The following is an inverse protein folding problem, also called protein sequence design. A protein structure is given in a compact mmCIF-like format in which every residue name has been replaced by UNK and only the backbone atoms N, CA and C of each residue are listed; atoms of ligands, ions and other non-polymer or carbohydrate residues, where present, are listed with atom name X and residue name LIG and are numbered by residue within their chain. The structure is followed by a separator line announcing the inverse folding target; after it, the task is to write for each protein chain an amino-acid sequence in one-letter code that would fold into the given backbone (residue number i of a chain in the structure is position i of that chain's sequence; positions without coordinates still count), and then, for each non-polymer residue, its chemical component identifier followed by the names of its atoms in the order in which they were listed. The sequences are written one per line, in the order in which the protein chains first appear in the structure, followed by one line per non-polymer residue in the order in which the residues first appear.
data_IF_549802303994
#
_entry.id   IF_549802303994
#
_cell.length_a   1.000
_cell.length_b   1.000
_cell.length_c   1.000
_cell.angle_alpha   90.00
_cell.angle_beta   90.00
_cell.angle_gamma   90.00
#
_symmetry.space_group_name_H-M   'P 1'
#
loop_
_entity.id
_entity.type
_entity.pdbx_description
1 polymer ?
#
# COMPACT_ATOMS: atom_id res chain seq x y z
N UNK A 1 0.85 -35.95 19.43
CA UNK A 1 -0.93 -36.14 18.77
C UNK A 1 -1.28 -34.49 17.92
N UNK A 2 -1.60 -34.80 16.90
CA UNK A 2 -2.09 -33.61 15.85
C UNK A 2 -3.19 -33.18 17.26
N UNK A 3 -3.25 -31.70 17.36
CA UNK A 3 -4.53 -30.71 18.30
C UNK A 3 -5.32 -30.27 17.11
N UNK A 4 -6.79 -30.09 17.74
CA UNK A 4 -7.80 -29.21 16.94
C UNK A 4 -7.44 -28.02 17.09
N UNK A 5 -7.25 -27.41 15.86
CA UNK A 5 -7.24 -25.93 15.51
C UNK A 5 -8.42 -24.84 16.65
N UNK A 6 -7.78 -23.64 17.40
CA UNK A 6 -9.14 -23.30 18.34
C UNK A 6 -9.60 -24.40 19.56
N UNK A 7 -9.10 -25.16 19.63
CA UNK A 7 -9.41 -26.10 20.78
C UNK A 7 -8.82 -25.49 22.31
N UNK A 8 -8.97 -26.15 23.43
CA UNK A 8 -8.24 -25.57 24.40
C UNK A 8 -6.93 -26.18 24.84
N UNK A 9 -7.09 -27.34 24.38
CA UNK A 9 -5.82 -27.89 24.78
C UNK A 9 -4.53 -27.23 23.54
N UNK A 10 -5.05 -26.95 22.34
CA UNK A 10 -4.15 -26.30 21.49
C UNK A 10 -3.69 -24.71 22.08
N UNK A 11 -4.75 -24.05 22.17
CA UNK A 11 -4.52 -22.71 23.61
C UNK A 11 -3.30 -23.00 24.48
N UNK A 12 -3.79 -24.06 24.81
CA UNK A 12 -2.09 -24.15 26.17
C UNK A 12 -1.41 -23.88 25.45
N UNK A 13 -0.98 -24.86 24.47
CA UNK A 13 0.29 -24.95 23.84
C UNK A 13 0.65 -23.76 23.05
N UNK A 14 -0.16 -23.17 22.61
CA UNK A 14 -0.06 -21.69 22.03
C UNK A 14 0.52 -20.50 23.16
N UNK A 15 -0.05 -20.93 23.96
CA UNK A 15 0.25 -19.94 25.06
C UNK A 15 2.11 -20.12 25.32
N UNK A 16 2.30 -21.97 25.56
CA UNK A 16 3.53 -21.80 25.91
C UNK A 16 4.81 -21.50 24.73
N UNK A 17 4.12 -21.96 23.83
CA UNK A 17 5.42 -21.47 22.30
C UNK A 17 5.44 -20.19 22.21
N UNK A 18 3.74 -19.44 22.38
CA UNK A 18 4.33 -17.99 22.18
C UNK A 18 5.37 -17.52 23.47
N UNK A 19 5.32 -17.65 24.97
CA UNK A 19 6.08 -17.40 25.91
C UNK A 19 7.20 -17.44 25.64
N UNK A 20 8.08 -18.64 25.16
CA UNK A 20 9.56 -19.07 24.43
C UNK A 20 9.82 -18.40 23.40
N UNK A 21 8.87 -17.57 22.26
CA UNK A 21 9.44 -16.80 21.24
C UNK A 21 9.71 -15.51 21.35
N UNK A 22 11.08 -15.09 21.59
CA UNK A 22 12.18 -14.15 21.70
C UNK A 22 11.78 -12.54 20.31
N UNK A 23 11.11 -13.27 19.74
CA UNK A 23 10.89 -12.76 18.43
C UNK A 23 9.61 -12.00 18.52
N UNK A 24 8.62 -12.86 18.90
CA UNK A 24 7.63 -12.30 19.35
C UNK A 24 7.38 -10.95 20.87
N UNK A 25 8.48 -11.64 21.86
CA UNK A 25 8.50 -10.66 22.98
C UNK A 25 9.02 -9.12 22.55
N UNK A 26 9.97 -9.19 22.16
CA UNK A 26 10.53 -7.99 21.73
C UNK A 26 9.69 -7.10 20.44
N UNK A 27 8.98 -7.86 19.47
CA UNK A 27 8.12 -7.24 18.49
C UNK A 27 7.21 -6.82 19.17
N UNK A 28 6.18 -7.42 20.04
CA UNK A 28 5.10 -6.96 20.95
C UNK A 28 5.14 -6.66 22.21
N UNK A 29 6.70 -5.68 22.45
CA UNK A 29 6.78 -5.41 23.87
C UNK A 29 6.28 -3.76 23.91
N UNK A 30 4.92 -3.40 23.42
CA UNK A 30 4.76 -2.47 23.30
C UNK A 30 3.12 -2.48 23.37
N UNK A 31 2.60 -3.87 23.07
CA UNK A 31 1.05 -4.41 23.06
C UNK A 31 0.68 -4.78 24.37
N UNK A 32 -0.46 -4.05 24.87
CA UNK A 32 -1.21 -3.88 26.19
C UNK A 32 -2.93 -4.65 25.87
N UNK A 33 -3.11 -5.33 24.89
CA UNK A 33 -4.42 -5.27 24.61
C UNK A 33 -4.48 -7.05 25.22
N UNK A 34 -6.71 -7.22 24.67
CA UNK A 34 -6.88 -8.54 24.59
C UNK A 34 -7.40 -8.54 23.69
N UNK A 35 -7.26 -9.76 22.77
CA UNK A 35 -8.14 -10.25 21.47
C UNK A 35 -8.84 -11.13 21.62
N UNK A 36 -10.12 -10.87 21.38
CA UNK A 36 -10.74 -12.21 21.27
C UNK A 36 -10.97 -12.73 19.19
N UNK A 37 -10.35 -13.69 19.21
CA UNK A 37 -10.43 -14.69 17.88
C UNK A 37 -11.68 -15.25 17.77
N UNK A 38 -12.41 -15.54 16.50
CA UNK A 38 -13.47 -15.75 16.33
C UNK A 38 -13.48 -16.78 14.84
N UNK A 39 -13.86 -18.19 15.00
CA UNK A 39 -13.60 -18.72 13.60
C UNK A 39 -15.17 -19.04 13.30
N UNK A 40 -15.34 -18.84 12.56
CA UNK A 40 -16.92 -19.24 11.60
C UNK A 40 -16.81 -20.60 11.56
N UNK A 41 -17.79 -21.45 11.57
CA UNK A 41 -17.72 -23.18 11.02
C UNK A 41 -19.25 -23.12 10.12
N UNK A 42 -19.23 -23.24 8.87
CA UNK A 42 -20.59 -22.96 7.96
C UNK A 42 -21.52 -24.15 8.74
N UNK A 43 -21.20 -25.32 9.03
CA UNK A 43 -21.78 -26.14 9.31
C UNK A 43 -21.58 -26.75 10.62
N UNK A 44 -20.98 -26.07 12.18
CA UNK A 44 -21.03 -25.88 13.42
C UNK A 44 -21.02 -24.99 14.27
N UNK A 45 -20.83 -25.05 15.61
CA UNK A 45 -20.75 -24.17 16.38
C UNK A 45 -19.28 -23.48 16.22
N UNK A 46 -19.55 -21.89 16.02
CA UNK A 46 -18.07 -21.40 15.59
C UNK A 46 -17.06 -21.76 16.97
N UNK A 47 -15.95 -21.42 16.57
CA UNK A 47 -14.83 -21.51 17.77
C UNK A 47 -14.58 -20.25 18.36
N UNK A 48 -14.33 -20.24 19.18
CA UNK A 48 -13.23 -18.52 19.42
C UNK A 48 -12.65 -19.09 20.75
N UNK A 49 -11.37 -18.14 20.37
CA UNK A 49 -10.11 -17.98 21.73
C UNK A 49 -10.08 -16.28 21.83
N UNK A 50 -9.96 -16.38 23.51
CA UNK A 50 -9.71 -15.02 24.16
C UNK A 50 -8.06 -15.44 24.49
N UNK A 51 -7.68 -14.19 24.02
CA UNK A 51 -6.05 -14.13 24.24
C UNK A 51 -5.87 -12.77 25.19
N UNK A 52 -4.84 -12.83 26.21
CA UNK A 52 -4.45 -11.49 26.79
C UNK A 52 -2.98 -11.71 26.67
N UNK A 53 -2.62 -10.62 26.27
CA UNK A 53 -1.01 -10.22 25.61
C UNK A 53 -0.96 -8.58 26.41
N UNK A 54 0.33 -8.98 26.65
CA UNK A 54 1.28 -7.87 27.58
C UNK A 54 2.79 -7.76 27.40
N UNK A 55 3.10 -6.65 26.85
CA UNK A 55 4.29 -6.52 26.88
C UNK A 55 5.46 -7.58 26.69
N UNK A 56 5.15 -8.30 25.28
CA UNK A 56 5.65 -9.44 24.66
C UNK A 56 5.63 -10.85 25.24
N UNK A 57 4.84 -10.77 26.27
CA UNK A 57 3.97 -12.09 27.20
C UNK A 57 2.76 -12.32 26.77
N UNK A 58 2.71 -13.65 26.52
CA UNK A 58 1.16 -14.10 26.85
C UNK A 58 0.29 -14.40 27.87
N UNK A 59 -0.19 -14.08 28.71
CA UNK A 59 -0.58 -14.20 29.95
C UNK A 59 -2.25 -15.01 29.85
N UNK A 60 -3.03 -14.81 29.39
CA UNK A 60 -3.87 -16.05 28.85
C UNK A 60 -4.23 -16.74 27.43
N UNK A 61 -4.11 -17.94 26.80
CA UNK A 61 -5.25 -17.84 25.75
C UNK A 61 -6.31 -19.03 26.19
N UNK A 62 -7.34 -18.98 26.03
CA UNK A 62 -8.38 -20.14 26.40
C UNK A 62 -9.91 -19.77 25.69
N UNK A 63 -10.34 -20.57 25.54
CA UNK A 63 -11.96 -20.91 25.03
C UNK A 63 -12.54 -19.67 25.64
N UNK A 64 -13.76 -18.52 24.98
CA UNK A 64 -14.00 -17.69 25.19
C UNK A 64 -14.92 -18.20 26.35
N UNK A 65 -15.42 -17.21 27.66
CA UNK A 65 -16.62 -17.39 28.57
C UNK A 65 -17.23 -16.32 27.98
N UNK A 66 -18.80 -16.26 27.96
CA UNK A 66 -19.90 -15.37 28.20
C UNK A 66 -19.19 -13.88 28.95
N UNK A 67 -19.45 -12.84 28.69
CA UNK A 67 -19.05 -11.75 28.76
C UNK A 67 -17.62 -11.13 27.61
N UNK A 68 -16.84 -11.92 27.37
CA UNK A 68 -15.35 -11.81 26.84
C UNK A 68 -15.50 -10.97 25.82
N UNK A 69 -16.57 -10.79 25.02
CA UNK A 69 -16.63 -9.78 23.95
C UNK A 69 -16.85 -8.25 24.05
N UNK A 70 -17.46 -8.38 25.30
CA UNK A 70 -17.45 -6.96 26.12
C UNK A 70 -16.31 -6.61 26.29
N UNK A 71 -15.33 -7.60 27.12
CA UNK A 71 -13.92 -7.27 27.88
C UNK A 71 -12.63 -6.80 26.77
N UNK A 72 -13.12 -7.73 25.63
CA UNK A 72 -12.19 -7.63 24.99
C UNK A 72 -11.54 -6.26 23.80
N UNK A 73 -10.42 -6.16 24.04
CA UNK A 73 -10.41 -4.56 23.23
C UNK A 73 -10.50 -4.63 21.86
N UNK A 74 -10.04 -6.12 20.66
CA UNK A 74 -9.92 -6.80 19.87
C UNK A 74 -11.03 -7.79 19.63
N UNK A 75 -11.99 -7.38 18.32
CA UNK A 75 -12.90 -8.58 18.56
C UNK A 75 -12.51 -9.24 16.78
N UNK A 76 -11.79 -9.99 16.31
CA UNK A 76 -11.03 -10.52 14.88
C UNK A 76 -11.92 -11.69 14.61
N UNK A 77 -12.40 -11.78 13.10
CA UNK A 77 -13.91 -12.73 13.27
C UNK A 77 -13.55 -13.51 11.46
N UNK A 78 -13.27 -14.56 11.05
CA UNK A 78 -13.27 -15.20 9.98
C UNK A 78 -13.74 -16.36 10.02
N UNK A 79 -14.70 -16.88 8.35
CA UNK A 79 -14.55 -18.41 8.41
C UNK A 79 -13.76 -19.38 8.60
N UNK A 80 -13.66 -20.45 8.28
CA UNK A 80 -12.54 -21.68 8.79
C UNK A 80 -11.64 -21.81 7.50
N UNK A 81 -12.15 -21.52 6.00
CA UNK A 81 -11.54 -21.41 5.05
C UNK A 81 -10.73 -20.13 5.03
N UNK A 82 -10.96 -18.84 5.39
CA UNK A 82 -9.88 -17.68 5.54
C UNK A 82 -8.86 -18.28 6.82
N UNK A 83 -9.61 -18.48 7.85
CA UNK A 83 -8.29 -19.06 8.74
C UNK A 83 -7.29 -20.20 8.52
N UNK A 84 -7.65 -20.89 7.68
CA UNK A 84 -7.03 -22.06 7.13
C UNK A 84 -6.01 -21.41 6.00
N UNK A 85 -6.52 -20.32 4.95
CA UNK A 85 -5.69 -19.52 4.16
C UNK A 85 -4.26 -18.97 5.13
N UNK A 86 -4.47 -18.39 6.46
CA UNK A 86 -3.91 -18.04 6.97
C UNK A 86 -2.85 -18.57 7.41
N UNK A 87 -2.80 -19.96 8.17
CA UNK A 87 -2.52 -21.01 9.02
C UNK A 87 -1.11 -21.43 7.65
N UNK A 88 -1.83 -22.11 6.70
CA UNK A 88 -1.19 -22.30 5.40
C UNK A 88 0.27 -21.12 4.41
N UNK A 89 -0.33 -19.87 4.79
CA UNK A 89 0.77 -18.71 4.93
C UNK A 89 0.05 -18.49 3.11
N UNK A 90 -0.79 -18.92 2.74
CA UNK A 90 -1.33 -18.18 1.46
C UNK A 90 -1.70 -16.45 1.94
N UNK A 91 -2.16 -16.31 2.79
CA UNK A 91 -2.71 -14.69 3.26
C UNK A 91 -1.87 -14.54 4.34
N UNK A 92 -0.94 -13.19 4.34
CA UNK A 92 -0.85 -12.37 5.46
C UNK A 92 -1.91 -12.04 6.34
N UNK A 93 -1.74 -11.80 7.64
CA UNK A 93 -2.79 -11.53 8.40
C UNK A 93 -3.27 -10.18 8.63
N UNK A 94 -2.67 -9.13 7.89
CA UNK A 94 -3.19 -7.81 7.93
C UNK A 94 -3.52 -7.48 6.47
N UNK A 95 -3.10 -8.64 5.49
CA UNK A 95 -3.75 -9.00 4.24
C UNK A 95 -5.34 -9.43 4.08
N UNK A 96 -5.23 -10.14 5.43
CA UNK A 96 -6.61 -10.58 5.37
C UNK A 96 -8.07 -9.94 6.08
N UNK A 97 -7.26 -8.56 6.83
CA UNK A 97 -8.09 -7.69 6.96
C UNK A 97 -8.72 -6.95 6.27
N UNK A 98 -7.46 -6.40 5.19
CA UNK A 98 -7.83 -5.48 4.27
C UNK A 98 -8.84 -6.11 2.68
N UNK A 99 -8.47 -7.43 2.43
CA UNK A 99 -9.37 -8.00 1.97
C UNK A 99 -10.45 -8.02 2.60
N UNK A 100 -10.86 -8.42 3.74
CA UNK A 100 -12.15 -9.19 4.10
C UNK A 100 -12.27 -9.99 4.28
N UNK A 101 -11.81 -10.54 4.34
CA UNK A 101 -11.43 -12.16 4.60
C UNK A 101 -11.33 -12.01 6.06
N UNK A 102 -10.57 -11.47 6.67
CA UNK A 102 -11.15 -10.91 8.46
C UNK A 102 -11.81 -9.86 8.41
N UNK A 103 -13.08 -10.29 9.33
CA UNK A 103 -13.41 -8.79 9.84
C UNK A 103 -13.06 -8.72 11.59
N UNK A 104 -12.48 -6.98 11.33
CA UNK A 104 -12.75 -6.65 12.32
C UNK A 104 -13.91 -5.85 13.11
N UNK A 105 -14.44 -6.71 14.37
CA UNK A 105 -15.65 -6.36 14.57
C UNK A 105 -15.87 -5.12 15.91
N UNK A 106 -14.38 -5.36 16.86
CA UNK A 106 -14.00 -4.67 17.76
C UNK A 106 -12.73 -3.87 17.59
N UNK A 107 -12.58 -2.72 17.94
CA UNK A 107 -10.64 -2.37 17.86
C UNK A 107 -10.54 -1.03 16.88
N UNK A 108 -9.35 -0.60 16.33
CA UNK A 108 -8.93 -0.32 15.33
C UNK A 108 -7.72 -1.11 14.56
N UNK A 109 -8.00 -0.86 13.35
CA UNK A 109 -6.89 -1.28 12.48
C UNK A 109 -5.62 -0.98 12.61
N UNK A 110 -6.10 0.73 12.37
CA UNK A 110 -4.63 1.17 12.40
C UNK A 110 -3.85 1.00 13.77
N UNK A 111 -4.32 1.10 14.65
CA UNK A 111 -3.51 0.69 16.26
C UNK A 111 -2.75 -0.99 15.75
N UNK A 112 -3.78 -1.77 15.14
CA UNK A 112 -3.07 -3.04 14.59
C UNK A 112 -1.65 -2.78 13.91
N UNK A 113 -1.81 -2.17 12.67
CA UNK A 113 -0.77 -2.47 11.81
C UNK A 113 -0.12 -1.34 12.47
N UNK A 114 0.74 -1.34 13.35
CA UNK A 114 1.34 -0.72 14.12
C UNK A 114 2.54 -2.32 14.99
N UNK A 115 1.88 -3.35 14.84
CA UNK A 115 1.94 -4.34 15.67
C UNK A 115 1.91 -5.71 14.28
N UNK A 116 2.18 -5.03 12.67
CA UNK A 116 2.26 -6.26 12.00
C UNK A 116 3.36 -7.47 12.19
N UNK A 117 4.67 -7.33 12.34
CA UNK A 117 5.47 -8.26 12.95
C UNK A 117 5.53 -9.04 13.99
N UNK A 118 4.57 -8.27 15.33
CA UNK A 118 4.01 -9.25 16.32
C UNK A 118 3.17 -10.20 15.82
N UNK A 119 2.12 -9.35 15.02
CA UNK A 119 1.37 -10.88 14.53
C UNK A 119 1.46 -11.74 13.42
N UNK A 120 2.59 -11.42 12.80
CA UNK A 120 2.94 -12.53 12.04
C UNK A 120 4.13 -13.54 12.95
N UNK A 121 4.51 -12.83 14.25
CA UNK A 121 5.20 -14.20 14.97
C UNK A 121 4.52 -14.83 15.81
N UNK A 122 3.16 -14.24 16.48
CA UNK A 122 1.74 -14.53 17.22
C UNK A 122 1.51 -15.82 16.39
N UNK A 123 1.55 -15.82 14.71
CA UNK A 123 0.79 -17.29 13.70
C UNK A 123 2.09 -17.91 13.88
N UNK A 124 3.27 -17.81 13.90
CA UNK A 124 4.60 -18.35 13.76
C UNK A 124 4.35 -19.31 14.93
N UNK A 125 3.75 -19.15 16.00
CA UNK A 125 4.36 -19.68 17.40
C UNK A 125 2.62 -20.66 17.82
N UNK A 126 1.93 -20.11 16.58
CA UNK A 126 0.76 -21.27 16.32
C UNK A 126 0.58 -22.41 15.20
N UNK A 127 1.41 -22.27 14.32
CA UNK A 127 1.44 -22.99 13.30
C UNK A 127 2.52 -23.50 13.21
N UNK A 128 3.58 -23.47 14.62
CA UNK A 128 4.43 -24.57 15.15
C UNK A 128 3.37 -25.56 15.65
N UNK A 129 2.68 -25.73 15.96
CA UNK A 129 1.61 -26.79 16.64
C UNK A 129 1.44 -27.94 15.57
N UNK A 130 1.78 -28.68 15.64
CA UNK A 130 0.85 -30.01 14.96
C UNK A 130 -0.52 -30.16 15.18
N UNK A 131 -1.33 -29.70 13.77
CA UNK A 131 -3.35 -29.36 14.32
C UNK A 131 -3.41 -29.63 13.00
N UNK A 132 -4.67 -29.76 13.11
CA UNK A 132 -5.81 -30.16 12.21
C UNK A 132 -6.67 -29.10 12.32
N UNK A 133 -7.71 -28.75 11.21
CA UNK A 133 -8.75 -28.01 11.24
C UNK A 133 -10.10 -28.69 11.76
N UNK A 134 -11.05 -28.18 12.36
CA UNK A 134 -12.21 -28.43 12.83
C UNK A 134 -12.90 -29.55 11.36
N UNK A 135 -13.13 -30.84 11.73
CA UNK A 135 -13.77 -31.20 10.58
C UNK A 135 -13.21 -32.10 9.47
N UNK A 136 -12.01 -31.51 9.53
CA UNK A 136 -10.76 -32.46 8.76
C UNK A 136 -10.85 -33.73 8.77
N UNK A 137 -10.81 -35.07 8.44
CA UNK A 137 -10.65 -36.28 8.95
C UNK A 137 -9.33 -36.34 9.14
N UNK A 138 -8.98 -36.89 10.32
CA UNK A 138 -7.42 -37.45 10.58
C UNK A 138 -6.62 -38.67 9.31
N UNK A 139 -6.62 -38.24 8.42
CA UNK A 139 -5.89 -39.55 7.43
C UNK A 139 -4.51 -39.20 7.34
N UNK A 140 -3.37 -39.20 8.15
CA UNK A 140 -1.82 -38.79 8.11
C UNK A 140 -2.10 -38.92 6.54
N UNK A 141 -1.75 -37.86 5.71
CA UNK A 141 0.04 -38.08 4.99
C UNK A 141 1.24 -37.27 5.70
N UNK A 142 2.00 -38.16 5.07
CA UNK A 142 3.38 -37.66 6.08
C UNK A 142 4.20 -36.53 5.35
N UNK A 143 4.68 -35.81 6.21
CA UNK A 143 6.07 -34.54 6.12
C UNK A 143 6.74 -34.91 5.11
N UNK A 144 7.22 -34.40 3.61
CA UNK A 144 8.48 -34.35 3.23
C UNK A 144 9.13 -33.30 3.52
N UNK A 145 10.07 -33.39 4.68
CA UNK A 145 10.90 -32.31 5.06
C UNK A 145 11.81 -32.07 3.88
N UNK A 146 12.91 -30.62 3.81
CA UNK A 146 13.40 -29.54 2.75
C UNK A 146 14.62 -30.37 1.99
N UNK A 147 15.07 -29.98 0.95
CA UNK A 147 16.18 -29.90 0.65
C UNK A 147 16.79 -28.91 -0.25
N UNK A 148 17.67 -28.45 -0.05
CA UNK A 148 18.84 -27.44 0.01
C UNK A 148 18.81 -26.33 -1.02
N UNK A 149 19.45 -25.34 -0.87
CA UNK A 149 19.65 -24.42 -1.60
C UNK A 149 20.78 -24.73 -2.87
N UNK A 150 21.09 -24.27 -4.29
CA UNK A 150 22.27 -23.58 -4.68
C UNK A 150 22.27 -22.40 -4.96
N UNK A 151 22.71 -21.69 -4.09
CA UNK A 151 24.18 -20.52 -5.02
C UNK A 151 23.75 -19.68 -6.22
N UNK A 152 23.73 -18.46 -5.69
CA UNK A 152 23.75 -17.57 -6.38
C UNK A 152 24.83 -17.46 -7.44
N UNK A 153 24.79 -17.19 -8.77
CA UNK A 153 25.86 -16.26 -9.74
C UNK A 153 25.42 -15.48 -10.12
N UNK A 154 26.59 -14.34 -9.51
CA UNK A 154 26.34 -13.38 -10.37
C UNK A 154 27.24 -13.73 -11.46
N UNK A 155 26.59 -12.63 -12.45
CA UNK A 155 27.41 -12.41 -13.56
C UNK A 155 27.02 -11.02 -13.85
N UNK A 156 27.85 -10.57 -13.41
CA UNK A 156 28.06 -8.58 -14.53
C UNK A 156 28.31 -9.13 -15.48
N UNK A 157 27.92 -8.41 -16.58
CA UNK A 157 28.99 -7.67 -17.37
C UNK A 157 28.13 -6.70 -18.30
N UNK A 158 28.23 -5.52 -17.99
CA UNK A 158 27.14 -4.94 -19.00
C UNK A 158 27.40 -4.59 -20.12
N UNK A 159 27.06 -5.34 -21.14
CA UNK A 159 27.24 -5.37 -22.65
C UNK A 159 26.71 -4.17 -23.11
N UNK A 160 27.39 -3.39 -23.51
CA UNK A 160 27.48 -1.96 -24.29
C UNK A 160 26.56 -2.94 -25.30
N UNK A 161 25.26 -3.04 -25.74
CA UNK A 161 24.57 -3.07 -27.00
C UNK A 161 24.17 -2.28 -27.54
N UNK A 162 25.19 -2.13 -28.91
CA UNK A 162 25.04 -0.76 -30.24
C UNK A 162 23.36 -1.20 -30.63
N UNK A 163 22.49 -0.01 -30.21
CA UNK A 163 21.49 -0.25 -30.75
C UNK A 163 21.33 -0.63 -32.31
N UNK A 164 20.67 -1.49 -32.73
CA UNK A 164 20.72 -1.73 -34.08
C UNK A 164 19.20 -1.40 -34.38
N UNK A 165 18.92 0.02 -35.32
CA UNK A 165 18.43 -0.03 -35.70
C UNK A 165 17.96 -1.03 -36.91
N UNK A 166 16.68 -1.53 -37.57
CA UNK A 166 16.28 -1.94 -38.38
C UNK A 166 16.59 -1.60 -39.27
N UNK A 167 16.31 -1.70 -40.67
CA UNK A 167 16.58 -0.88 -42.27
C UNK A 167 14.92 -0.49 -42.54
N UNK A 168 13.92 -1.36 -42.03
CA UNK A 168 12.62 -0.73 -41.87
C UNK A 168 12.39 -0.73 -40.13
N UNK A 169 11.52 0.54 -40.06
CA UNK A 169 11.07 0.73 -38.26
C UNK A 169 10.18 -0.36 -38.09
N UNK A 170 10.19 -0.69 -37.32
CA UNK A 170 9.45 -1.90 -36.02
C UNK A 170 8.37 -1.07 -36.07
N UNK A 171 6.87 -1.92 -36.42
CA UNK A 171 5.71 -1.35 -36.47
C UNK A 171 5.44 -1.66 -34.91
N UNK A 172 4.93 -0.79 -34.67
CA UNK A 172 4.23 -0.60 -33.37
C UNK A 172 3.05 -1.50 -32.71
N UNK A 173 3.04 -2.16 -31.34
CA UNK A 173 1.63 -2.63 -31.13
C UNK A 173 0.69 -1.40 -31.13
N UNK A 174 -0.16 -1.15 -31.77
CA UNK A 174 -1.40 -0.42 -31.29
C UNK A 174 -2.71 -0.85 -30.22
N UNK A 175 -2.57 -2.06 -30.30
CA UNK A 175 -3.44 -2.49 -29.59
C UNK A 175 -3.53 -2.84 -28.08
N UNK A 176 -1.80 -3.35 -27.48
CA UNK A 176 -0.87 -3.08 -26.67
C UNK A 176 -1.87 -2.08 -25.44
N UNK A 177 -1.65 -2.41 -24.08
CA UNK A 177 -2.43 -1.76 -23.44
C UNK A 177 -1.09 -0.80 -22.85
N UNK A 178 -0.04 -0.08 -22.94
CA UNK A 178 0.93 0.93 -23.19
C UNK A 178 0.69 1.54 -24.28
N UNK A 179 0.25 1.63 -25.48
CA UNK A 179 0.00 2.13 -26.47
C UNK A 179 -1.38 2.54 -26.05
N UNK A 180 -2.82 2.20 -25.54
CA UNK A 180 -3.97 2.45 -25.46
C UNK A 180 -4.05 3.55 -24.30
N UNK A 181 -2.93 3.34 -23.47
CA UNK A 181 -3.06 3.93 -22.21
C UNK A 181 -2.17 6.32 -23.10
N UNK A 182 -1.19 5.57 -23.76
CA UNK A 182 -0.47 7.15 -24.77
C UNK A 182 -1.56 7.42 -25.60
N UNK A 183 -2.71 6.87 -26.39
CA UNK A 183 -3.49 7.30 -27.09
C UNK A 183 -4.65 8.43 -26.01
N UNK A 184 -4.96 7.57 -24.78
CA UNK A 184 -5.51 8.34 -23.76
C UNK A 184 -4.93 9.63 -23.30
N UNK A 185 -3.66 9.47 -22.89
CA UNK A 185 -2.93 10.50 -22.40
C UNK A 185 -2.93 11.78 -23.74
N UNK A 186 -2.65 11.71 -24.57
CA UNK A 186 -2.63 12.66 -25.92
C UNK A 186 -4.12 13.59 -25.89
N UNK A 187 -5.36 12.98 -25.34
CA UNK A 187 -6.41 13.15 -25.42
C UNK A 187 -6.95 13.68 -24.18
N UNK A 188 -6.48 13.03 -22.94
CA UNK A 188 -7.15 13.76 -21.98
C UNK A 188 -6.23 14.49 -21.00
N UNK A 189 -4.86 14.34 -21.19
CA UNK A 189 -3.85 14.79 -20.39
C UNK A 189 -3.13 16.08 -20.69
N UNK A 190 -3.37 16.51 -22.12
CA UNK A 190 -3.52 17.75 -22.42
C UNK A 190 -3.79 19.16 -21.91
N UNK A 191 -4.25 19.16 -20.25
CA UNK A 191 -4.17 20.74 -19.50
C UNK A 191 -3.28 21.41 -19.65
N UNK A 192 -3.44 22.44 -19.45
CA UNK A 192 -2.35 23.79 -18.92
C UNK A 192 -2.51 23.90 -17.77
N UNK A 193 -1.33 23.80 -16.91
CA UNK A 193 -1.38 24.43 -15.58
C UNK A 193 -1.67 26.39 -16.02
N UNK A 194 -1.23 26.65 -16.91
CA UNK A 194 -1.09 28.03 -17.03
C UNK A 194 -2.60 28.59 -17.34
N UNK A 195 -3.06 27.80 -17.98
CA UNK A 195 -4.71 28.28 -17.88
C UNK A 195 -5.71 28.10 -17.18
N UNK A 196 -5.20 27.94 -15.68
CA UNK A 196 -6.14 27.53 -14.69
C UNK A 196 -6.43 29.16 -14.15
N UNK A 197 -7.72 29.72 -13.96
CA UNK A 197 -7.77 30.81 -13.25
C UNK A 197 -7.76 31.12 -11.66
N UNK A 198 -6.67 31.27 -11.03
CA UNK A 198 -6.82 31.13 -9.47
C UNK A 198 -7.19 32.66 -8.78
N UNK A 199 -7.46 33.78 -9.42
CA UNK A 199 -8.41 34.84 -8.93
C UNK A 199 -9.38 34.55 -7.90
N UNK A 200 -10.42 33.57 -8.11
CA UNK A 200 -11.47 33.51 -6.73
C UNK A 200 -10.51 32.67 -5.74
N UNK A 201 -9.66 32.07 -6.03
CA UNK A 201 -8.69 31.20 -4.76
C UNK A 201 -7.98 32.04 -4.40
N UNK A 202 -7.39 33.07 -4.87
CA UNK A 202 -6.62 34.01 -4.20
C UNK A 202 -7.80 35.20 -3.10
N UNK A 203 -9.14 34.81 -3.81
CA UNK A 203 -9.86 36.02 -2.66
C UNK A 203 -10.68 34.83 -1.62
N UNK A 204 -10.75 33.87 -2.11
CA UNK A 204 -10.77 32.53 -0.76
C UNK A 204 -10.08 32.48 0.07
N UNK A 205 -8.80 32.24 -0.31
CA UNK A 205 -7.53 31.80 0.86
C UNK A 205 -7.37 33.62 1.68
N UNK A 206 -7.77 34.47 1.66
CA UNK A 206 -7.73 35.36 1.95
C UNK A 206 -8.58 35.85 2.79
N UNK A 207 -9.91 34.99 2.75
CA UNK A 207 -10.89 34.54 3.83
C UNK A 207 -10.74 33.57 4.77
N UNK A 208 -9.86 32.67 4.59
CA UNK A 208 -10.05 31.47 5.27
C UNK A 208 -8.86 32.06 6.51
N UNK A 209 -9.42 31.24 7.96
CA UNK A 209 -9.09 31.55 9.37
C UNK A 209 -7.37 31.11 9.41
N UNK A 210 -6.71 31.15 10.36
CA UNK A 210 -5.09 30.97 10.24
C UNK A 210 -5.18 29.25 10.07
N UNK A 211 -5.74 28.52 10.86
CA UNK A 211 -5.65 27.09 11.52
C UNK A 211 -6.85 26.78 9.94
N UNK A 212 -7.42 26.95 8.92
CA UNK A 212 -7.63 26.84 7.67
C UNK A 212 -6.78 26.66 6.68
N UNK A 213 -6.01 27.60 6.53
CA UNK A 213 -4.64 28.10 5.84
C UNK A 213 -3.67 27.28 6.39
N UNK A 214 -3.19 26.72 7.58
CA UNK A 214 -2.63 26.16 7.95
C UNK A 214 -2.06 25.00 7.87
N UNK A 215 -4.02 23.98 7.44
CA UNK A 215 -4.35 22.98 6.98
C UNK A 215 -4.18 22.76 5.03
N UNK A 216 -4.79 23.74 4.51
CA UNK A 216 -4.13 22.95 3.49
C UNK A 216 -2.78 23.55 2.67
N UNK A 217 -2.16 24.54 3.46
CA UNK A 217 -0.83 24.94 2.83
C UNK A 217 -0.50 23.15 3.52
N UNK A 218 -0.48 23.02 4.33
CA UNK A 218 0.52 21.31 4.85
C UNK A 218 -0.27 20.74 3.96
N UNK A 219 -1.08 20.05 3.52
CA UNK A 219 -1.62 19.17 2.00
C UNK A 219 -1.18 19.84 1.35
N UNK A 220 -0.85 20.76 0.99
CA UNK A 220 -0.32 21.38 -0.40
C UNK A 220 1.02 21.29 -0.40
N UNK A 221 1.88 21.31 0.84
CA UNK A 221 3.27 20.78 0.82
C UNK A 221 3.74 19.88 0.51
N UNK A 222 2.50 18.92 1.27
CA UNK A 222 3.27 17.59 0.74
C UNK A 222 2.77 16.82 -0.44
N UNK A 223 1.95 17.57 -1.20
CA UNK A 223 1.81 17.03 -2.69
C UNK A 223 3.13 18.07 -3.56
N UNK A 224 3.22 19.19 -3.42
CA UNK A 224 4.43 19.87 -4.13
C UNK A 224 5.81 19.24 -4.08
N UNK A 225 6.07 18.70 -2.92
CA UNK A 225 7.76 17.85 -2.86
C UNK A 225 7.27 16.66 -3.33
N UNK A 226 5.84 15.82 -3.17
CA UNK A 226 5.68 14.57 -3.57
C UNK A 226 5.57 14.36 -5.20
N UNK A 227 5.08 15.77 -6.12
CA UNK A 227 5.33 15.72 -7.16
C UNK A 227 6.32 16.15 -7.99
N UNK A 228 7.25 16.80 -7.20
CA UNK A 228 8.81 16.95 -7.50
C UNK A 228 9.36 16.03 -7.55
N UNK A 229 9.86 15.37 -6.25
CA UNK A 229 9.91 13.87 -6.39
C UNK A 229 9.32 12.75 -7.18
N UNK A 230 8.40 12.81 -7.54
CA UNK A 230 8.27 11.42 -8.54
C UNK A 230 8.70 12.11 -9.99
N UNK A 231 8.63 13.67 -9.98
CA UNK A 231 8.63 13.96 -11.53
C UNK A 231 10.32 13.42 -11.76
N UNK A 232 11.33 13.71 -10.71
CA UNK A 232 12.88 13.36 -10.80
C UNK A 232 13.12 11.74 -10.55
N UNK A 233 12.39 11.03 -9.89
CA UNK A 233 13.08 9.33 -9.47
C UNK A 233 11.56 8.67 -10.43
N UNK A 234 10.94 9.00 -10.96
CA UNK A 234 10.54 7.91 -12.54
C UNK A 234 11.87 7.76 -13.43
N UNK A 235 12.69 8.79 -13.61
CA UNK A 235 13.55 8.75 -14.89
C UNK A 235 13.92 6.84 -15.01
N UNK A 236 14.85 6.33 -13.88
CA UNK A 236 15.11 5.46 -14.06
C UNK A 236 14.86 4.33 -14.79
N UNK A 237 13.05 4.72 -14.06
CA UNK A 237 12.24 3.13 -14.96
C UNK A 237 12.36 3.46 -16.27
N UNK A 238 12.36 4.25 -16.65
CA UNK A 238 12.01 4.71 -18.36
C UNK A 238 13.38 4.11 -18.85
N UNK A 239 14.58 4.34 -17.92
CA UNK A 239 15.79 3.92 -18.67
C UNK A 239 16.36 2.26 -18.79
N UNK A 240 15.42 1.62 -17.51
CA UNK A 240 14.78 0.09 -17.90
C UNK A 240 14.24 -0.25 -19.12
N UNK A 241 13.13 0.13 -19.18
CA UNK A 241 12.40 -0.16 -20.56
C UNK A 241 12.50 0.17 -21.62
N UNK A 242 13.27 1.48 -21.62
CA UNK A 242 14.13 1.84 -22.59
C UNK A 242 15.17 0.69 -23.50
N UNK A 243 16.15 -0.10 -21.96
CA UNK A 243 17.32 -0.95 -22.30
C UNK A 243 16.69 -1.81 -22.12
N UNK A 244 15.48 -2.62 -21.85
CA UNK A 244 14.55 -3.69 -22.62
C UNK A 244 13.98 -3.74 -23.43
N UNK A 245 14.17 -2.42 -24.56
CA UNK A 245 13.62 -2.67 -26.09
C UNK A 245 11.53 -2.32 -25.69
N UNK A 246 11.15 -2.24 -24.91
CA UNK A 246 9.83 -2.30 -24.81
C UNK A 246 9.08 -0.93 -25.50
N UNK A 247 9.10 -0.59 -26.65
CA UNK A 247 9.09 0.69 -27.37
C UNK A 247 7.78 1.43 -27.26
N UNK A 248 6.50 0.38 -26.97
CA UNK A 248 5.27 1.29 -26.38
C UNK A 248 5.11 1.02 -24.97
N UNK A 249 6.05 0.78 -24.28
CA UNK A 249 5.82 1.16 -22.52
C UNK A 249 6.34 2.57 -22.77
N UNK A 250 7.43 2.81 -23.02
CA UNK A 250 8.68 3.84 -23.16
C UNK A 250 8.28 4.78 -23.97
N UNK A 251 6.77 4.79 -24.94
CA UNK A 251 6.33 5.65 -25.57
C UNK A 251 5.21 6.40 -24.99
N UNK A 252 4.56 5.60 -23.79
CA UNK A 252 3.86 5.94 -22.89
C UNK A 252 4.23 6.91 -21.47
N UNK A 253 5.43 6.14 -21.20
CA UNK A 253 6.08 6.78 -20.09
C UNK A 253 6.39 7.94 -20.56
N UNK A 254 6.71 8.84 -21.30
CA UNK A 254 7.08 9.96 -21.94
C UNK A 254 6.09 10.94 -21.41
N UNK A 255 4.63 10.31 -21.89
CA UNK A 255 3.69 10.98 -21.52
C UNK A 255 3.34 11.08 -19.74
N UNK A 256 3.76 10.29 -19.05
CA UNK A 256 3.91 9.67 -17.70
C UNK A 256 4.59 11.34 -17.20
N UNK A 257 5.88 10.74 -17.48
CA UNK A 257 6.72 12.19 -16.93
C UNK A 257 6.52 13.40 -17.06
N UNK A 258 5.52 13.73 -18.26
CA UNK A 258 5.65 15.17 -18.82
C UNK A 258 3.79 15.30 -17.67
N UNK A 259 3.00 14.79 -17.36
CA UNK A 259 1.65 14.67 -16.40
C UNK A 259 2.09 14.88 -15.31
N UNK A 260 3.99 14.35 -14.26
CA UNK A 260 4.27 15.01 -12.96
C UNK A 260 4.78 15.84 -13.25
N UNK A 261 5.72 16.14 -14.49
CA UNK A 261 5.88 17.93 -14.95
C UNK A 261 5.01 18.44 -14.69
N UNK A 262 3.75 18.63 -14.91
CA UNK A 262 2.78 19.37 -15.28
C UNK A 262 1.92 19.75 -13.87
N UNK A 263 2.00 18.53 -12.90
CA UNK A 263 1.55 18.39 -11.19
C UNK A 263 2.46 19.54 -10.58
N UNK A 264 3.72 19.25 -10.57
CA UNK A 264 4.58 19.63 -10.10
C UNK A 264 4.79 21.36 -10.34
N UNK A 265 4.37 22.04 -11.52
CA UNK A 265 4.09 23.38 -12.37
C UNK A 265 2.60 23.98 -11.71
N UNK A 266 1.62 22.75 -11.56
CA UNK A 266 0.54 23.80 -10.78
C UNK A 266 0.51 23.48 -9.67
N UNK A 267 1.20 23.02 -8.80
CA UNK A 267 0.88 23.24 -7.45
C UNK A 267 2.02 24.91 -7.27
N UNK A 268 3.57 24.81 -7.68
CA UNK A 268 3.91 25.78 -8.12
C UNK A 268 3.06 26.76 -8.21
N UNK A 269 2.46 27.47 -9.43
CA UNK A 269 1.48 28.11 -10.05
C UNK A 269 0.24 28.35 -8.68
N UNK A 270 -0.14 27.65 -7.62
CA UNK A 270 -0.79 27.79 -6.93
C UNK A 270 -0.14 28.71 -5.37
N UNK A 271 0.76 27.88 -5.08
CA UNK A 271 1.64 28.65 -4.42
C UNK A 271 2.16 30.15 -4.75
N UNK A 272 2.39 30.22 -6.09
CA UNK A 272 3.00 31.75 -6.41
C UNK A 272 1.64 32.89 -6.80
N UNK A 273 0.81 31.95 -6.77
CA UNK A 273 -0.70 33.18 -7.40
C UNK A 273 -1.60 33.06 -6.18
N UNK A 274 -1.43 32.07 -5.74
CA UNK A 274 -2.66 32.12 -4.43
C UNK A 274 -1.82 32.25 -3.04
N UNK A 275 -1.15 31.70 -2.46
CA UNK A 275 -0.20 32.05 -1.25
C UNK A 275 0.36 33.48 -0.88
N UNK A 276 1.21 33.61 -1.89
CA UNK A 276 2.21 34.37 -2.05
C UNK A 276 2.46 34.40 -1.03
N UNK A 277 3.34 33.95 -0.02
CA UNK A 277 4.34 34.00 1.09
C UNK A 277 5.42 33.24 1.02
N UNK A 278 6.35 33.50 1.93
CA UNK A 278 7.69 32.63 1.45
C UNK A 278 7.30 31.52 2.85
N UNK A 279 7.53 30.39 2.42
CA UNK A 279 6.74 29.50 3.26
C UNK A 279 8.25 28.17 3.39
N UNK A 280 9.05 28.25 4.62
CA UNK A 280 9.69 26.31 4.59
C UNK A 280 8.66 25.65 4.76
N UNK A 281 8.17 24.87 3.57
CA UNK A 281 7.64 23.50 3.38
C UNK A 281 8.19 22.45 3.92
N UNK A 282 9.36 22.41 4.34
CA UNK A 282 9.67 21.40 5.04
C UNK A 282 9.58 20.79 6.22
N UNK A 283 8.83 22.25 7.40
CA UNK A 283 8.54 22.04 8.37
C UNK A 283 7.33 21.05 8.46
N UNK A 284 6.15 20.65 7.47
CA UNK A 284 5.49 19.88 7.06
C UNK A 284 5.77 18.14 6.91
N UNK A 285 7.23 18.54 6.23
CA UNK A 285 7.37 16.84 6.01
C UNK A 285 8.19 16.19 7.47
N UNK A 286 7.31 15.38 7.90
CA UNK A 286 6.76 14.73 9.16
C UNK A 286 7.60 13.43 9.09
N UNK A 287 7.77 12.67 9.85
CA UNK A 287 8.47 10.95 9.98
C UNK A 287 8.07 10.21 8.83
N UNK A 288 7.29 10.01 8.82
CA UNK A 288 6.51 9.31 7.92
C UNK A 288 6.59 9.41 6.31
N UNK A 289 5.94 10.47 6.45
CA UNK A 289 6.75 11.18 5.04
C UNK A 289 7.72 11.59 4.19
N UNK A 290 9.05 11.75 4.87
CA UNK A 290 10.32 11.81 4.96
C UNK A 290 10.96 10.44 4.99
N UNK A 291 10.11 8.98 5.97
CA UNK A 291 10.31 8.07 5.27
C UNK A 291 10.11 7.70 4.04
N UNK A 292 9.04 8.02 3.36
CA UNK A 292 7.98 7.49 2.10
C UNK A 292 8.92 8.07 0.95
N UNK A 293 9.28 9.49 1.30
CA UNK A 293 9.80 10.10 -0.33
C UNK A 293 10.96 10.36 0.02
N UNK A 294 11.93 10.47 1.28
CA UNK A 294 13.22 11.26 1.08
C UNK A 294 14.16 9.72 0.89
N UNK A 295 12.99 8.87 1.44
CA UNK A 295 14.16 7.25 1.63
C UNK A 295 14.07 6.32 0.96
N UNK A 296 12.46 5.61 0.98
CA UNK A 296 11.83 4.50 0.66
C UNK A 296 11.71 4.47 -1.27
N UNK A 297 11.09 6.15 -1.97
CA UNK A 297 10.92 6.26 -2.89
C UNK A 297 12.24 6.37 -4.05
N UNK A 298 13.10 6.97 -3.73
CA UNK A 298 14.34 7.86 -4.40
C UNK A 298 15.54 6.15 -4.04
N UNK A 299 15.47 5.57 -2.93
CA UNK A 299 16.12 4.36 -3.04
C UNK A 299 15.45 3.37 -3.97
N UNK A 300 14.18 3.10 -3.75
CA UNK A 300 13.46 1.86 -4.80
C UNK A 300 13.87 2.21 -6.29
N UNK A 301 13.82 3.63 -6.77
CA UNK A 301 14.20 3.75 -8.49
C UNK A 301 15.52 4.42 -8.78
N UNK A 302 16.17 4.93 -7.97
CA UNK A 302 17.90 4.76 -8.20
C UNK A 302 18.40 3.61 -8.18
N UNK A 303 17.94 2.51 -7.12
CA UNK A 303 18.60 0.80 -7.49
C UNK A 303 18.37 0.46 -8.61
N UNK A 304 17.24 0.83 -9.47
CA UNK A 304 17.59 0.49 -11.18
C UNK A 304 18.47 0.95 -11.46
N UNK A 305 19.25 1.93 -11.63
CA UNK A 305 20.45 1.94 -11.99
C UNK A 305 21.49 1.34 -11.76
N UNK A 306 21.69 0.48 -11.14
CA UNK A 306 22.44 -1.20 -11.07
C UNK A 306 22.15 -2.42 -11.17
N UNK A 307 20.92 -2.08 -10.75
CA UNK A 307 19.79 -3.75 -10.81
C UNK A 307 18.68 -3.85 -11.12
N UNK A 308 18.64 -3.76 -12.74
CA UNK A 308 16.85 -3.96 -13.67
C UNK A 308 16.59 -5.11 -13.32
N UNK A 309 16.66 -5.71 -12.56
CA UNK A 309 16.06 -7.21 -12.33
C UNK A 309 14.68 -7.04 -11.71
N UNK A 310 13.82 -8.10 -12.48
CA UNK A 310 12.13 -8.17 -12.39
C UNK A 310 11.59 -7.78 -10.71
N UNK A 311 12.53 -8.28 -9.38
CA UNK A 311 12.13 -7.95 -8.26
C UNK A 311 12.65 -6.71 -7.61
N UNK A 312 13.68 -5.64 -8.65
CA UNK A 312 13.94 -4.37 -8.32
C UNK A 312 13.06 -3.68 -8.92
N UNK A 313 12.47 -3.97 -10.28
CA UNK A 313 11.58 -2.97 -11.01
C UNK A 313 10.11 -3.31 -10.18
N UNK A 314 9.83 -4.85 -9.51
CA UNK A 314 8.38 -5.14 -8.56
C UNK A 314 8.41 -4.05 -7.33
N UNK A 315 9.79 -4.05 -6.83
CA UNK A 315 10.15 -3.06 -5.55
C UNK A 315 9.71 -0.92 -6.17
N UNK A 316 10.27 -0.86 -6.96
CA UNK A 316 9.99 0.49 -7.42
C UNK A 316 8.68 0.73 -7.79
N UNK A 317 7.57 0.19 -8.78
CA UNK A 317 6.57 0.25 -9.28
C UNK A 317 5.57 0.09 -8.38
N UNK A 318 5.68 -1.02 -7.15
CA UNK A 318 5.17 -1.12 -5.84
C UNK A 318 5.38 0.23 -5.16
N UNK A 319 6.51 1.07 -4.86
CA UNK A 319 6.90 1.95 -4.29
C UNK A 319 6.23 3.15 -5.12
N UNK A 320 6.22 3.74 -6.08
CA UNK A 320 5.71 4.51 -6.96
C UNK A 320 4.16 4.53 -7.61
N UNK A 321 3.68 3.64 -7.74
CA UNK A 321 2.58 3.84 -8.41
C UNK A 321 1.48 2.96 -7.31
N UNK A 322 1.97 2.21 -6.59
CA UNK A 322 0.96 1.45 -5.97
C UNK A 322 0.65 1.86 -4.23
N UNK A 323 1.74 2.70 -3.73
CA UNK A 323 1.71 3.29 -2.67
C UNK A 323 1.52 4.96 -2.55
N UNK A 324 2.52 5.59 -3.41
CA UNK A 324 2.70 7.14 -3.66
C UNK A 324 1.64 7.36 -4.10
N UNK A 325 1.37 6.91 -5.67
CA UNK A 325 -0.22 7.68 -6.26
C UNK A 325 -0.99 6.56 -5.68
N UNK A 326 -1.55 5.13 -6.06
CA UNK A 326 -2.13 4.64 -5.86
C UNK A 326 -3.19 4.38 -4.30
N UNK A 327 -2.07 4.92 -3.64
CA UNK A 327 -2.67 4.79 -1.71
C UNK A 327 -2.94 6.33 -1.69
N UNK A 328 -1.14 7.02 -1.25
CA UNK A 328 -1.36 8.11 -0.40
C UNK A 328 -1.77 9.69 -1.24
N UNK A 329 -1.86 9.97 -2.85
CA UNK A 329 -2.41 11.04 -4.07
C UNK A 329 -3.55 10.56 -3.69
N UNK A 330 -4.10 9.43 -4.01
CA UNK A 330 -5.80 9.09 -4.19
C UNK A 330 -6.29 9.43 -2.56
N UNK A 331 -5.73 9.56 -1.38
CA UNK A 331 -6.23 9.90 0.01
C UNK A 331 -5.87 11.69 0.02
N UNK A 332 -5.12 12.34 -0.76
CA UNK A 332 -5.05 13.57 -0.43
C UNK A 332 -6.04 14.42 -1.22
N UNK A 333 -6.42 13.89 -3.01
CA UNK A 333 -7.23 14.02 -3.43
C UNK A 333 -8.88 14.20 -3.21
N UNK A 334 -9.04 12.69 -2.47
CA UNK A 334 -9.95 13.05 -1.44
C UNK A 334 -10.31 14.12 -0.37
N UNK A 335 -8.96 14.50 0.54
CA UNK A 335 -8.60 15.39 1.37
C UNK A 335 -8.93 16.80 0.89
N UNK A 336 -8.79 17.51 -0.26
CA UNK A 336 -9.11 18.30 -1.21
C UNK A 336 -10.24 18.33 -1.54
N UNK A 337 -11.17 17.32 -1.89
CA UNK A 337 -12.58 17.20 -2.49
C UNK A 337 -13.25 17.61 -0.87
N UNK A 338 -12.84 16.63 -0.33
CA UNK A 338 -14.05 17.64 1.46
C UNK A 338 -13.86 18.38 2.00
N UNK A 339 -12.63 18.94 2.03
CA UNK A 339 -12.19 20.69 2.84
C UNK A 339 -12.97 21.84 1.60
N UNK A 340 -12.31 21.38 0.12
CA UNK A 340 -13.48 22.86 -0.76
C UNK A 340 -13.90 22.47 -1.22
N UNK A 341 -14.61 21.04 -1.94
CA UNK A 341 -16.02 21.29 -2.92
C UNK A 341 -17.08 21.30 -1.66
N UNK A 342 -17.06 20.61 -1.08
CA UNK A 342 -18.40 20.73 -0.08
C UNK A 342 -18.64 22.31 0.98
N UNK A 343 -17.53 23.29 0.61
CA UNK A 343 -17.41 24.38 1.17
C UNK A 343 -17.29 25.06 0.05
N UNK A 344 -17.77 25.24 -1.38
CA UNK A 344 -17.43 25.78 -2.62
C UNK A 344 -16.46 26.85 -2.74
N UNK A 345 -14.83 26.22 -2.36
CA UNK A 345 -14.18 26.94 -1.90
C UNK A 345 -13.13 27.08 -3.08
N UNK A 346 -12.36 27.39 -3.33
CA UNK A 346 -10.97 27.59 -4.63
C UNK A 346 -11.37 26.76 -5.58
N UNK A 347 -11.89 27.20 -6.32
CA UNK A 347 -12.36 26.71 -8.33
C UNK A 347 -11.37 26.19 -8.86
N UNK A 348 -10.41 27.58 -8.80
CA UNK A 348 -8.97 26.63 -9.74
C UNK A 348 -8.05 25.66 -8.71
N UNK A 349 -7.91 25.72 -7.80
CA UNK A 349 -6.99 24.10 -6.86
C UNK A 349 -7.98 23.28 -7.43
N UNK A 350 -9.48 23.42 -6.99
CA UNK A 350 -10.69 22.19 -7.20
C UNK A 350 -10.42 21.73 -8.62
N UNK A 351 -10.19 22.29 -9.58
CA UNK A 351 -10.29 22.14 -11.43
C UNK A 351 -8.98 21.60 -11.57
N UNK A 352 -8.27 21.83 -10.62
CA UNK A 352 -6.34 21.38 -10.84
C UNK A 352 -6.65 20.17 -10.36
N UNK A 353 -7.11 19.78 -9.73
CA UNK A 353 -6.73 18.61 -8.67
C UNK A 353 -7.85 17.37 -9.30
N UNK A 354 -8.54 17.84 -10.28
CA UNK A 354 -9.91 17.06 -10.58
C UNK A 354 -8.79 16.46 -12.04
N UNK A 355 -8.25 17.39 -12.37
CA UNK A 355 -6.98 17.12 -13.63
C UNK A 355 -6.06 15.95 -13.05
N UNK A 356 -5.26 16.69 -12.35
CA UNK A 356 -4.34 15.31 -11.81
C UNK A 356 -4.75 14.38 -11.79
N UNK A 357 -5.48 13.77 -10.49
CA UNK A 357 -6.57 12.15 -10.50
C UNK A 357 -6.96 11.98 -12.09
N UNK A 358 -7.14 12.82 -13.02
CA UNK A 358 -7.48 11.91 -14.22
C UNK A 358 -6.42 11.42 -14.79
N UNK A 359 -4.83 12.28 -14.66
CA UNK A 359 -3.42 11.50 -15.40
C UNK A 359 -3.53 10.38 -14.14
N UNK A 360 -3.63 10.26 -12.81
CA UNK A 360 -3.34 9.13 -11.73
C UNK A 360 -4.05 8.27 -12.48
N UNK A 361 -5.18 7.90 -12.43
CA UNK A 361 -5.93 6.83 -13.11
C UNK A 361 -5.30 6.04 -14.24
N UNK A 362 -4.34 6.60 -15.29
CA UNK A 362 -3.32 6.23 -15.63
C UNK A 362 -1.84 5.78 -15.50
N UNK A 363 -1.50 7.04 -14.61
CA UNK A 363 -0.25 5.73 -13.78
C UNK A 363 -0.32 4.78 -13.33
N UNK A 364 -1.29 4.82 -12.54
CA UNK A 364 -1.84 3.25 -11.67
C UNK A 364 -2.33 2.48 -12.18
N UNK A 365 -2.94 2.53 -13.71
CA UNK A 365 -3.47 1.49 -14.63
C UNK A 365 -2.04 0.86 -15.15
N UNK A 366 -0.80 1.94 -15.52
CA UNK A 366 0.46 1.10 -16.04
C UNK A 366 1.32 0.17 -14.58
N UNK A 367 0.95 1.01 -13.86
CA UNK A 367 1.95 0.55 -12.29
C UNK A 367 1.04 -1.55 -12.21
N UNK A 368 -0.38 -1.21 -12.69
CA UNK A 368 -0.89 -2.23 -12.08
C UNK A 368 -0.44 -3.26 -13.69
N UNK A 369 -0.54 -2.68 -14.65
CA UNK A 369 0.42 -3.45 -15.68
C UNK A 369 1.39 -4.05 -15.78
N UNK A 370 2.64 -3.18 -15.66
CA UNK A 370 3.90 -3.49 -15.02
C UNK A 370 4.32 -4.35 -14.37
N UNK A 371 3.60 -4.19 -13.13
CA UNK A 371 3.55 -5.64 -11.90
C UNK A 371 2.58 -6.44 -12.16
N UNK A 372 1.94 -6.68 -13.00
CA UNK A 372 0.93 -7.95 -13.63
C UNK A 372 1.94 -8.73 -14.30
N UNK A 373 2.59 -8.03 -15.15
CA UNK A 373 3.35 -8.54 -16.31
C UNK A 373 4.65 -9.09 -15.98
N UNK A 374 5.48 -8.58 -14.56
CA UNK A 374 6.45 -8.77 -14.19
C UNK A 374 6.10 -10.11 -12.94
N UNK A 375 4.94 -10.10 -12.43
CA UNK A 375 4.33 -11.10 -11.65
C UNK A 375 4.59 -12.58 -12.57
N UNK A 376 3.73 -12.55 -13.38
CA UNK A 376 3.16 -13.76 -14.56
C UNK A 376 4.73 -13.81 -15.18
N UNK A 377 5.05 -13.32 -15.17
CA UNK A 377 6.74 -13.60 -15.58
C UNK A 377 7.49 -14.65 -14.73
N UNK A 378 7.41 -14.39 -13.80
CA UNK A 378 8.27 -14.69 -12.41
C UNK A 378 7.42 -14.62 -11.19
N UNK A 379 6.29 -15.70 -10.91
CA UNK A 379 5.40 -16.38 -9.92
C UNK A 379 6.02 -16.13 -8.88
N UNK A 380 7.04 -16.99 -8.49
CA UNK A 380 7.77 -16.62 -7.19
C UNK A 380 8.12 -15.45 -6.58
N UNK A 381 8.05 -14.60 -7.22
CA UNK A 381 8.06 -12.75 -6.81
C UNK A 381 6.76 -12.48 -6.24
N UNK A 382 5.25 -12.92 -6.24
CA UNK A 382 3.85 -12.32 -5.68
C UNK A 382 4.84 -12.20 -4.34
N UNK A 383 5.30 -13.35 -3.48
CA UNK A 383 5.19 -13.38 -2.20
C UNK A 383 6.20 -11.64 -1.71
N UNK A 384 6.94 -11.71 -2.65
CA UNK A 384 8.39 -10.28 -2.16
C UNK A 384 7.10 -9.29 -2.52
N UNK A 385 6.06 -8.82 -3.29
CA UNK A 385 5.57 -7.71 -3.87
C UNK A 385 4.56 -7.63 -2.44
N UNK A 386 3.78 -8.74 -2.33
CA UNK A 386 3.15 -8.36 -1.28
C UNK A 386 3.63 -8.21 -0.01
N UNK A 387 4.47 -8.97 0.48
CA UNK A 387 5.30 -7.97 1.29
C UNK A 387 5.71 -6.56 1.30
N UNK A 388 6.16 -6.34 0.32
CA UNK A 388 6.58 -4.94 -0.05
C UNK A 388 5.37 -4.07 -0.06
N UNK A 389 4.09 -4.59 -0.27
CA UNK A 389 2.72 -3.58 -0.39
C UNK A 389 2.74 -3.25 1.15
N UNK A 390 2.81 -4.31 1.88
CA UNK A 390 2.28 -4.54 3.46
C UNK A 390 3.33 -3.26 4.18
N UNK A 391 4.50 -3.61 3.90
CA UNK A 391 5.92 -2.71 4.45
C UNK A 391 5.57 -1.09 4.16
N UNK A 392 4.81 -0.81 3.41
CA UNK A 392 4.57 0.31 2.80
C UNK A 392 3.59 1.33 3.02
N UNK A 393 2.58 0.21 3.13
CA UNK A 393 1.11 0.48 3.51
C UNK A 393 1.44 0.89 5.00
N UNK A 394 1.95 0.48 5.93
CA UNK A 394 2.45 1.05 7.62
C UNK A 394 2.74 2.63 7.72
N UNK A 395 3.88 2.88 6.64
CA UNK A 395 4.58 4.33 6.05
C UNK A 395 3.40 5.04 5.71
N UNK A 396 2.61 5.13 4.92
CA UNK A 396 1.29 5.57 4.15
C UNK A 396 0.44 6.10 5.48
N UNK A 397 -0.06 5.25 5.98
CA UNK A 397 -0.76 4.89 7.53
C UNK A 397 0.00 6.23 8.31
N UNK A 398 1.28 5.93 8.80
CA UNK A 398 1.94 6.81 9.53
C UNK A 398 1.83 8.45 8.70
N UNK A 399 2.09 8.75 7.78
CA UNK A 399 1.70 10.07 7.02
C UNK A 399 0.15 10.43 6.98
N UNK A 400 -0.79 9.76 7.24
CA UNK A 400 -1.84 9.87 7.40
C UNK A 400 -2.34 10.10 9.17
N UNK A 401 -2.04 9.29 9.62
CA UNK A 401 -1.72 10.16 11.20
C UNK A 401 -0.91 11.08 11.78
N UNK A 402 0.06 11.17 10.85
CA UNK A 402 0.91 13.00 11.33
C UNK A 402 0.29 13.93 11.11
N UNK A 403 -0.30 14.15 9.75
CA UNK A 403 -1.05 15.28 9.35
C UNK A 403 -2.04 15.77 10.34
N UNK A 404 -2.85 14.79 10.91
CA UNK A 404 -3.95 15.42 11.84
C UNK A 404 -2.94 15.70 13.09
N UNK A 405 -2.15 15.38 13.96
CA UNK A 405 -1.93 15.47 14.87
C UNK A 405 -1.32 16.68 15.31
N UNK A 406 -0.84 18.44 14.42
CA UNK A 406 -0.91 19.40 15.14
C UNK A 406 -2.16 19.95 14.96
N UNK A 407 -3.86 19.26 14.89
CA UNK A 407 -4.65 19.98 14.71
C UNK A 407 -5.77 19.45 15.23
N UNK A 408 -6.13 20.32 16.74
CA UNK A 408 -7.41 20.29 17.44
C UNK A 408 -8.21 21.54 17.54
N UNK A 409 -9.48 21.40 17.51
CA UNK A 409 -9.69 20.41 16.28
C UNK A 409 -9.49 20.56 15.01
N UNK A 410 -9.78 19.26 14.11
CA UNK A 410 -9.92 19.46 12.90
C UNK A 410 -10.54 20.62 11.61
N UNK A 411 -9.92 21.03 11.23
CA UNK A 411 -11.31 22.11 10.23
C UNK A 411 -11.25 21.34 9.18
N UNK A 412 -12.50 22.38 8.77
CA UNK A 412 -12.88 21.72 7.22
C UNK A 412 -14.14 20.47 7.68
N UNK A 413 -14.15 20.08 8.33
CA UNK A 413 -14.90 18.01 9.41
C UNK A 413 -14.17 17.47 8.62
N UNK A 414 -12.73 17.44 8.60
CA UNK A 414 -11.83 16.13 8.37
C UNK A 414 -11.69 15.07 9.34
N UNK A 415 -12.06 14.17 9.15
CA UNK A 415 -11.74 13.08 10.24
C UNK A 415 -10.71 11.80 10.07
N UNK A 416 -9.83 12.13 11.00
CA UNK A 416 -9.05 10.98 10.72
C UNK A 416 -8.82 9.18 10.53
N UNK A 417 -10.18 8.69 11.43
CA UNK A 417 -10.63 7.53 11.04
C UNK A 417 -11.23 7.22 9.60
N UNK A 418 -11.97 8.69 9.08
CA UNK A 418 -12.72 8.33 8.09
C UNK A 418 -11.25 8.38 6.94
N UNK A 419 -10.06 8.84 6.94
CA UNK A 419 -9.04 8.89 5.91
C UNK A 419 -8.30 7.98 5.77
N UNK A 420 -7.81 6.89 6.95
CA UNK A 420 -7.79 5.91 7.01
C UNK A 420 -8.19 4.69 6.44
N UNK A 421 -9.46 4.63 6.87
CA UNK A 421 -10.46 3.88 6.08
C UNK A 421 -10.83 4.17 4.40
N UNK A 422 -10.31 5.24 3.81
CA UNK A 422 -10.23 5.22 2.42
C UNK A 422 -8.97 5.03 1.88
N UNK A 423 -8.26 5.17 3.02
CA UNK A 423 -6.31 4.81 2.24
C UNK A 423 -6.49 3.23 2.06
N UNK A 424 -7.15 2.76 3.35
CA UNK A 424 -7.08 1.26 3.14
C UNK A 424 -7.64 0.24 2.24
N UNK A 425 -9.06 1.06 1.83
CA UNK A 425 -9.67 0.68 0.87
C UNK A 425 -8.93 1.19 -0.78
N UNK A 426 -8.27 2.10 -0.93
CA UNK A 426 -7.64 2.44 -1.93
C UNK A 426 -6.55 1.04 -2.29
N UNK A 427 -5.62 1.16 -1.43
CA UNK A 427 -4.45 0.02 -1.40
C UNK A 427 -5.12 -1.12 -1.42
N UNK A 428 -6.57 -2.15 -0.76
CA UNK A 428 -7.44 -2.88 -1.11
C UNK A 428 -7.65 -3.16 -2.88
N UNK A 429 -7.96 -1.94 -3.15
CA UNK A 429 -8.62 -2.64 -4.52
C UNK A 429 -7.07 -2.22 -5.65
N UNK A 430 -6.23 -1.86 -5.02
CA UNK A 430 -4.88 -2.43 -5.70
C UNK A 430 -4.52 -3.95 -5.99
N UNK A 431 -4.31 -4.25 -4.52
CA UNK A 431 -4.21 -5.53 -4.59
C UNK A 431 -5.29 -6.49 -5.19
N UNK A 432 -6.47 -6.49 -4.64
CA UNK A 432 -7.47 -6.96 -5.46
C UNK A 432 -7.16 -7.18 -7.24
N UNK A 433 -6.86 -6.01 -7.87
CA UNK A 433 -6.04 -5.91 -9.29
C UNK A 433 -5.48 -7.22 -9.90
N UNK A 434 -4.38 -6.80 -8.61
CA UNK A 434 -3.20 -7.33 -9.07
C UNK A 434 -3.42 -9.28 -8.99
N UNK A 435 -3.96 -9.54 -7.64
CA UNK A 435 -4.35 -10.66 -7.41
C UNK A 435 -5.26 -11.23 -8.94
N UNK A 436 -6.03 -10.59 -8.92
CA UNK A 436 -7.11 -10.96 -10.34
C UNK A 436 -6.08 -11.04 -11.91
N UNK A 437 -4.94 -10.25 -12.03
CA UNK A 437 -3.94 -10.37 -12.94
C UNK A 437 -3.21 -11.78 -12.29
N UNK A 438 -2.70 -12.16 -11.44
CA UNK A 438 -2.26 -13.38 -11.32
C UNK A 438 -3.13 -14.57 -11.74
N UNK A 439 -4.43 -14.58 -11.14
CA UNK A 439 -4.44 -15.66 -11.40
C UNK A 439 -5.68 -16.10 -13.41
N UNK A 440 -5.42 -14.90 -13.83
CA UNK A 440 -5.94 -15.13 -15.38
C UNK A 440 -4.99 -15.16 -16.29
N UNK A 441 -3.82 -15.30 -15.53
CA UNK A 441 -2.48 -14.92 -16.16
C UNK A 441 -2.28 -13.79 -17.45
N UNK A 442 -1.04 -13.15 -17.51
CA UNK A 442 -1.29 -12.57 -18.43
C UNK A 442 -1.66 -12.13 -20.13
N UNK A 443 -2.78 -12.36 -20.04
CA UNK A 443 -3.36 -12.44 -21.42
C UNK A 443 -2.99 -11.37 -22.32
N UNK A 444 -3.08 -11.32 -23.64
CA UNK A 444 -2.60 -9.89 -24.31
C UNK A 444 -3.74 -8.72 -24.05
N UNK A 445 -3.47 -8.17 -23.21
CA UNK A 445 -3.83 -6.57 -22.93
C UNK A 445 -3.97 -5.88 -23.61
#
# INVERSE_FOLDING_TARGET
MSLEVFSESWAEHWKENLNVNSDYENAASKWEWTIMLVMKIERGNDKCLFLDLWHGKCREIRECLNGDREKADYVISGNKSEWKDIFDRKTEPMMAFIQGKLTLKKGSLLSLSGYTKAAQELLKSAISIPSYFPGENDNGQQSSGPSEKPIFKQSEEASTQVKSYAKRGRKLNRESFPMKLFEKAKTLGIWNPSEIDFKEDRKDWLQLNEIEKEVLLHLTSLFLAGEESVTEDILPLISVISNEQRLEEELYLTTFLWEEAKHTDFFNSFIEQVVQEEINYSRFHTQGYKKLFYEELPKSLNRLLHDTSAAAQINASVTYNMIVEGTLAETGYHAYHKALEQHGLMPGLRKGIGYLKKDESRHIAYGIYLLSRLVAQNPELWSALQQRMEELLDVALSVIDEIFKPYDPMPFGLNKEEFIGYALNQFKKRIDKLEIAKEDGFGPV
#
